data_IF_100348148690
#
_entry.id   IF_100348148690
#
_cell.length_a   1.000
_cell.length_b   1.000
_cell.length_c   1.000
_cell.angle_alpha   90.00
_cell.angle_beta   90.00
_cell.angle_gamma   90.00
#
_symmetry.space_group_name_H-M   'P 1'
#
loop_
_entity.id
_entity.type
_entity.pdbx_description
1 polymer ?
#
# COMPACT_ATOMS: atom_id res chain seq x y z
N UNK A 1 12.73 -16.53 -31.71
CA UNK A 1 13.84 -16.41 -31.00
C UNK A 1 13.82 -15.38 -30.01
N UNK A 2 13.46 -14.31 -30.77
CA UNK A 2 13.67 -12.81 -30.17
C UNK A 2 12.79 -12.39 -29.04
N UNK A 3 11.77 -13.07 -28.88
CA UNK A 3 10.41 -13.40 -27.82
C UNK A 3 11.22 -14.49 -26.65
N UNK A 4 10.91 -15.01 -26.40
CA UNK A 4 11.93 -15.74 -25.29
C UNK A 4 12.98 -15.00 -24.66
N UNK A 5 13.90 -13.92 -25.29
CA UNK A 5 15.01 -13.66 -24.59
C UNK A 5 14.37 -12.27 -24.10
N UNK A 6 13.40 -11.32 -24.37
CA UNK A 6 12.62 -10.34 -23.89
C UNK A 6 11.50 -11.05 -22.60
N UNK A 7 11.45 -11.66 -22.31
CA UNK A 7 10.40 -12.19 -21.50
C UNK A 7 11.59 -13.13 -20.54
N UNK A 8 12.32 -13.39 -20.52
CA UNK A 8 13.77 -13.96 -19.64
C UNK A 8 14.40 -12.41 -19.20
N UNK A 9 14.38 -11.55 -19.81
CA UNK A 9 15.10 -10.45 -19.25
C UNK A 9 13.87 -9.49 -18.39
N UNK A 10 12.55 -9.02 -19.09
CA UNK A 10 11.88 -8.74 -18.24
C UNK A 10 11.45 -9.07 -16.63
N UNK A 11 11.80 -11.34 -16.70
CA UNK A 11 11.15 -12.07 -15.17
C UNK A 11 12.64 -11.69 -14.66
N UNK A 12 14.03 -11.40 -15.08
CA UNK A 12 14.61 -10.81 -14.24
C UNK A 12 14.90 -9.66 -13.89
N UNK A 13 14.42 -8.77 -14.06
CA UNK A 13 13.70 -7.15 -14.02
C UNK A 13 12.64 -7.24 -12.65
N UNK A 14 11.84 -8.13 -12.70
CA UNK A 14 11.29 -8.33 -11.83
C UNK A 14 11.32 -8.82 -10.85
N UNK A 15 11.89 -9.76 -10.93
CA UNK A 15 12.74 -10.65 -9.88
C UNK A 15 13.42 -9.66 -8.44
N UNK A 16 14.45 -8.51 -8.97
CA UNK A 16 15.45 -7.44 -8.95
C UNK A 16 14.21 -6.59 -8.48
N UNK A 17 13.06 -6.25 -8.62
CA UNK A 17 11.95 -5.14 -8.03
C UNK A 17 11.97 -5.78 -6.69
N UNK A 18 11.04 -6.88 -7.25
CA UNK A 18 11.00 -7.78 -6.17
C UNK A 18 11.56 -7.75 -4.14
N UNK A 19 13.10 -8.16 -4.73
CA UNK A 19 13.62 -8.41 -4.02
C UNK A 19 14.25 -6.97 -2.89
N UNK A 20 14.48 -6.22 -4.14
CA UNK A 20 14.58 -4.50 -3.66
C UNK A 20 13.33 -3.87 -2.87
N UNK A 21 11.87 -4.25 -3.13
CA UNK A 21 11.04 -4.26 -2.69
C UNK A 21 10.41 -4.60 -1.23
N UNK A 22 11.25 -6.06 -0.88
CA UNK A 22 10.83 -6.83 0.16
C UNK A 22 11.69 -6.33 1.16
N UNK A 23 13.53 -5.74 0.73
CA UNK A 23 14.42 -5.00 1.13
C UNK A 23 13.76 -3.65 2.07
N UNK A 24 12.98 -3.20 1.48
CA UNK A 24 12.82 -1.97 1.28
C UNK A 24 11.64 -2.26 2.45
N UNK A 25 10.40 -2.81 2.61
CA UNK A 25 9.61 -3.08 3.55
C UNK A 25 10.30 -3.64 4.71
N UNK A 26 10.74 -4.77 4.93
CA UNK A 26 11.67 -5.52 6.27
C UNK A 26 12.23 -4.27 6.47
N UNK A 27 13.33 -2.99 5.81
CA UNK A 27 13.52 -2.14 6.40
C UNK A 27 13.03 -1.12 7.10
N UNK A 28 11.97 -1.15 6.48
CA UNK A 28 10.43 -0.06 6.79
C UNK A 28 9.97 -0.55 8.73
N UNK A 29 9.96 -2.04 8.62
CA UNK A 29 9.86 -2.39 9.83
C UNK A 29 10.36 -2.33 10.80
N UNK A 30 12.37 -2.38 10.61
CA UNK A 30 13.37 -1.89 11.56
C UNK A 30 13.29 -0.67 11.74
N UNK A 31 13.17 0.65 10.74
CA UNK A 31 12.95 1.93 10.98
C UNK A 31 11.62 2.36 12.10
N UNK A 32 10.66 1.62 11.42
CA UNK A 32 9.36 1.74 11.91
C UNK A 32 9.54 1.14 13.94
N UNK A 33 10.18 0.22 13.82
CA UNK A 33 10.53 -0.23 15.68
C UNK A 33 11.60 0.61 16.41
N UNK A 34 12.29 1.29 15.46
CA UNK A 34 13.49 1.72 16.05
C UNK A 34 13.71 3.36 16.48
N UNK A 35 12.88 3.96 15.29
CA UNK A 35 13.21 5.73 14.96
C UNK A 35 11.93 6.10 14.59
N UNK A 36 10.63 5.43 14.25
CA UNK A 36 9.12 6.24 14.27
C UNK A 36 8.84 6.06 16.02
N UNK A 37 8.35 7.52 15.98
CA UNK A 37 7.25 7.64 17.55
C UNK A 37 6.12 6.79 17.25
N UNK A 38 5.56 5.80 18.45
CA UNK A 38 4.54 5.35 18.69
C UNK A 38 3.32 6.53 18.47
N UNK A 39 2.95 6.54 17.54
CA UNK A 39 1.56 6.75 16.98
C UNK A 39 0.02 6.21 17.38
N UNK A 40 -1.24 7.03 17.71
CA UNK A 40 -2.21 5.81 17.84
C UNK A 40 -2.32 4.96 16.58
N UNK A 41 -2.12 4.80 15.17
CA UNK A 41 -1.91 3.93 14.29
C UNK A 41 -0.74 3.21 14.21
N UNK A 42 0.37 3.21 15.26
CA UNK A 42 1.76 2.11 14.77
C UNK A 42 1.22 0.86 14.51
N UNK A 43 0.36 0.40 15.93
CA UNK A 43 -0.61 -1.54 15.48
C UNK A 43 -0.63 -1.42 14.20
N UNK A 44 -1.10 -0.47 13.35
CA UNK A 44 -2.17 -0.96 11.89
C UNK A 44 -0.61 -0.97 11.20
N UNK A 45 0.05 0.09 11.20
CA UNK A 45 0.97 0.49 10.75
C UNK A 45 2.47 -1.10 10.61
N UNK A 46 2.17 -1.74 11.55
CA UNK A 46 3.22 -2.78 12.03
C UNK A 46 2.13 -4.13 11.37
N UNK A 47 0.84 -4.27 11.29
CA UNK A 47 0.21 -5.14 10.61
C UNK A 47 0.68 -4.71 9.23
N UNK A 48 0.36 -3.80 8.60
CA UNK A 48 0.29 -3.89 7.39
C UNK A 48 1.55 -4.30 6.87
N UNK A 49 3.26 -4.29 7.37
CA UNK A 49 3.82 -4.79 7.23
C UNK A 49 3.77 -5.28 7.21
N UNK A 50 3.98 -6.61 8.20
CA UNK A 50 3.90 -7.87 7.95
C UNK A 50 2.95 -8.50 6.75
N UNK A 51 1.77 -7.88 6.76
CA UNK A 51 0.70 -8.92 5.56
C UNK A 51 1.44 -8.26 4.23
N UNK A 52 2.29 -7.13 3.93
CA UNK A 52 2.89 -6.96 2.85
C UNK A 52 3.91 -7.57 2.60
N UNK A 53 4.62 -7.88 3.35
CA UNK A 53 6.29 -8.46 3.27
C UNK A 53 5.31 -10.06 2.93
N UNK A 54 4.46 -10.55 3.72
CA UNK A 54 3.83 -11.79 3.44
C UNK A 54 3.03 -11.94 1.79
N UNK A 55 2.01 -10.53 1.44
CA UNK A 55 2.51 -10.82 0.08
C UNK A 55 3.39 -11.24 -1.15
N UNK A 56 4.28 -10.08 -0.43
CA UNK A 56 5.53 -10.28 -1.68
C UNK A 56 6.23 -11.73 -1.75
N UNK A 57 6.02 -12.60 -0.65
CA UNK A 57 6.50 -13.46 0.22
C UNK A 57 5.78 -14.60 -1.00
N UNK A 58 4.53 -14.54 -0.98
CA UNK A 58 3.87 -15.42 -1.16
C UNK A 58 3.55 -15.26 -3.00
N UNK A 59 3.29 -14.14 -3.30
CA UNK A 59 3.34 -13.96 -4.39
C UNK A 59 4.78 -14.72 -5.39
N UNK A 60 5.65 -14.31 -4.98
CA UNK A 60 7.03 -15.02 -5.70
C UNK A 60 7.01 -16.36 -5.17
N UNK A 61 6.50 -16.93 -4.22
CA UNK A 61 6.65 -18.59 -4.29
C UNK A 61 5.57 -19.31 -5.47
N UNK A 62 4.29 -18.14 -5.38
CA UNK A 62 3.43 -18.83 -6.39
C UNK A 62 3.39 -18.41 -7.66
N UNK A 63 4.34 -17.49 -8.12
CA UNK A 63 4.58 -17.30 -9.38
C UNK A 63 3.24 -16.28 -9.90
N UNK A 64 2.63 -15.63 -9.22
CA UNK A 64 1.30 -14.72 -9.66
C UNK A 64 1.86 -12.78 -8.80
N UNK A 65 2.77 -12.98 -10.02
CA UNK A 65 4.12 -11.60 -9.88
C UNK A 65 3.50 -10.62 -10.50
N UNK A 66 1.92 -10.73 -11.68
CA UNK A 66 1.10 -9.73 -12.11
C UNK A 66 0.65 -9.07 -11.13
N UNK A 67 -0.22 -9.90 -10.26
CA UNK A 67 -1.10 -9.24 -9.29
C UNK A 67 0.03 -8.28 -8.30
N UNK A 68 0.91 -9.18 -7.67
CA UNK A 68 1.84 -8.48 -6.64
C UNK A 68 1.92 -7.34 -7.05
N UNK A 69 3.13 -7.46 -8.56
CA UNK A 69 3.36 -5.86 -8.62
C UNK A 69 2.51 -4.76 -9.36
N UNK A 70 1.31 -5.31 -9.83
CA UNK A 70 0.53 -3.72 -10.15
C UNK A 70 -0.17 -4.20 -8.37
N UNK A 71 -0.05 -4.61 -8.12
CA UNK A 71 -0.19 -3.80 -5.89
C UNK A 71 0.75 -2.68 -5.70
N UNK A 72 2.02 -3.55 -5.58
CA UNK A 72 3.09 -2.63 -5.33
C UNK A 72 3.08 -1.10 -5.66
N UNK A 73 2.93 -1.70 -7.63
CA UNK A 73 3.71 -0.21 -7.91
C UNK A 73 1.53 0.95 -7.58
N UNK A 74 0.42 0.33 -7.31
CA UNK A 74 -0.77 1.00 -6.65
C UNK A 74 -0.26 1.63 -5.16
N UNK A 75 0.43 1.03 -4.24
CA UNK A 75 0.67 1.95 -3.81
C UNK A 75 1.85 2.80 -3.68
N UNK A 76 2.62 2.58 -4.37
CA UNK A 76 4.14 3.74 -4.29
C UNK A 76 3.46 4.66 -4.92
N UNK A 77 2.86 4.96 -5.74
CA UNK A 77 2.45 6.14 -6.49
C UNK A 77 1.93 6.93 -5.92
N UNK A 78 0.81 6.59 -4.49
CA UNK A 78 -0.45 7.82 -3.88
C UNK A 78 0.91 8.24 -2.98
N UNK A 79 1.91 7.65 -2.85
CA UNK A 79 2.81 7.90 -1.56
C UNK A 79 3.86 8.61 -1.73
N UNK A 80 4.15 9.18 -3.16
CA UNK A 80 4.94 9.74 -4.10
C UNK A 80 4.29 11.55 -3.56
N UNK A 81 2.61 11.59 -3.93
CA UNK A 81 2.37 12.96 -3.72
C UNK A 81 2.10 12.91 -2.11
N UNK A 82 2.48 11.95 -1.06
CA UNK A 82 2.29 12.08 0.58
C UNK A 82 3.57 12.75 0.71
N UNK A 83 4.56 12.17 0.43
CA UNK A 83 6.21 12.32 0.78
C UNK A 83 6.17 14.06 -0.15
N UNK A 84 5.58 14.22 -1.17
CA UNK A 84 5.97 15.62 -1.89
C UNK A 84 5.24 16.78 -1.03
N UNK A 85 3.97 16.59 -0.05
CA UNK A 85 3.19 17.34 0.49
C UNK A 85 3.65 17.39 1.58
N UNK A 86 4.53 16.73 2.43
CA UNK A 86 5.05 16.96 3.68
C UNK A 86 6.45 17.68 3.53
N UNK A 87 7.26 17.34 2.05
CA UNK A 87 8.18 18.05 1.68
C UNK A 87 7.90 19.86 1.89
N UNK A 88 6.71 19.85 1.00
CA UNK A 88 6.44 21.57 1.10
C UNK A 88 5.78 21.73 1.96
N UNK A 89 5.21 21.26 3.18
CA UNK A 89 5.15 21.33 4.97
C UNK A 89 6.40 22.18 5.26
N UNK A 90 7.56 20.95 5.52
CA UNK A 90 8.55 21.76 6.19
C UNK A 90 9.04 22.89 5.29
N UNK A 91 9.29 23.22 4.05
CA UNK A 91 9.47 23.89 3.50
C UNK A 91 8.65 25.16 3.45
N UNK A 92 7.66 25.62 4.86
CA UNK A 92 6.65 26.51 4.81
C UNK A 92 6.09 26.81 3.85
N UNK A 93 5.67 25.70 2.87
CA UNK A 93 4.57 26.23 1.37
C UNK A 93 3.47 25.64 1.44
N UNK A 94 2.29 26.28 1.71
CA UNK A 94 1.65 25.87 2.44
C UNK A 94 0.84 25.68 1.39
N UNK A 95 0.37 26.32 0.33
CA UNK A 95 -1.03 25.99 -0.78
C UNK A 95 0.12 24.65 -1.62
N UNK A 96 1.20 24.78 -2.00
CA UNK A 96 1.96 23.44 -2.63
C UNK A 96 1.48 22.08 -1.41
N UNK A 97 1.93 22.33 0.03
CA UNK A 97 1.48 21.38 0.86
C UNK A 97 -0.16 20.94 0.70
N UNK A 98 -0.57 21.58 0.92
CA UNK A 98 -2.29 21.64 0.39
C UNK A 98 -2.94 20.75 -1.07
N UNK A 99 -2.27 21.46 -1.67
CA UNK A 99 -2.31 21.02 -3.27
C UNK A 99 -2.28 19.68 -3.63
N UNK A 100 -0.93 18.99 -2.94
CA UNK A 100 -0.60 18.04 -2.89
C UNK A 100 -0.89 16.79 -2.14
N UNK A 101 -1.73 17.06 -1.16
CA UNK A 101 -2.85 16.20 -0.06
C UNK A 101 -3.59 16.11 -1.09
N UNK A 102 -4.56 17.05 -1.45
CA UNK A 102 -5.59 16.94 -2.02
C UNK A 102 -4.99 15.87 -3.20
N UNK A 103 -3.98 16.24 -3.82
CA UNK A 103 -4.10 14.88 -5.29
C UNK A 103 -3.43 13.86 -4.31
N UNK A 104 -2.59 13.38 -3.18
CA UNK A 104 -2.77 12.17 -2.35
C UNK A 104 -3.89 11.85 -1.88
N UNK A 105 -4.52 12.36 -1.49
CA UNK A 105 -6.30 12.03 -0.99
C UNK A 105 -7.31 11.33 -2.55
N UNK A 106 -6.93 12.07 -3.36
CA UNK A 106 -7.56 11.76 -5.03
C UNK A 106 -6.85 10.37 -5.55
N UNK A 107 -5.55 10.11 -5.35
CA UNK A 107 -4.47 9.17 -5.94
C UNK A 107 -5.03 7.97 -4.77
N UNK A 108 -5.16 7.98 -3.75
CA UNK A 108 -5.45 6.77 -2.40
C UNK A 108 -6.78 6.65 -2.67
N UNK A 109 -7.91 7.13 -3.25
CA UNK A 109 -9.45 6.87 -3.39
C UNK A 109 -9.68 5.92 -4.84
N UNK A 110 -8.84 6.55 -5.51
CA UNK A 110 -8.86 6.17 -6.93
C UNK A 110 -7.85 4.81 -7.28
N UNK A 111 -6.67 4.56 -6.47
CA UNK A 111 -5.86 3.93 -6.85
C UNK A 111 -5.89 2.59 -5.56
N UNK A 112 -6.51 3.01 -4.06
CA UNK A 112 -6.47 1.76 -3.60
C UNK A 112 -8.17 1.78 -2.98
N UNK A 113 -9.26 2.34 -3.59
CA UNK A 113 -10.00 2.37 -2.69
C UNK A 113 -11.50 1.89 -4.07
N UNK A 114 -10.90 2.08 -5.76
CA UNK A 114 -11.38 1.55 -6.69
C UNK A 114 -10.84 0.91 -7.33
N UNK A 115 -9.42 0.98 -7.52
CA UNK A 115 -8.69 -0.12 -8.70
C UNK A 115 -8.86 -1.28 -8.25
N UNK A 116 -7.83 -1.17 -6.74
CA UNK A 116 -7.59 -2.14 -5.99
C UNK A 116 -8.14 -2.99 -5.58
N UNK A 117 -9.91 -3.54 -4.96
CA UNK A 117 -10.94 -4.21 -5.05
C UNK A 117 -10.52 -5.05 -6.43
N UNK A 118 -11.26 -3.81 -7.42
CA UNK A 118 -12.34 -4.57 -8.52
C UNK A 118 -10.93 -4.72 -9.44
N UNK A 119 -9.74 -4.69 -8.95
CA UNK A 119 -8.95 -5.43 -10.34
C UNK A 119 -8.27 -6.48 -9.53
N UNK A 120 -7.30 -6.11 -8.51
CA UNK A 120 -6.74 -7.11 -7.93
C UNK A 120 -7.23 -8.14 -7.39
N UNK A 121 -8.09 -8.29 -6.23
CA UNK A 121 -8.76 -8.55 -5.52
C UNK A 121 -10.05 -9.69 -6.21
N UNK A 122 -10.47 -9.29 -7.52
CA UNK A 122 -11.15 -9.51 -8.45
C UNK A 122 -10.42 -11.10 -9.17
N UNK A 123 -9.37 -10.18 -9.98
CA UNK A 123 -8.33 -11.15 -10.50
C UNK A 123 -7.86 -12.05 -9.74
N UNK A 124 -7.10 -12.45 -8.14
CA UNK A 124 -6.86 -13.58 -7.92
C UNK A 124 -8.23 -14.49 -7.35
N UNK A 125 -9.44 -13.86 -7.04
CA UNK A 125 -10.90 -14.36 -6.75
C UNK A 125 -11.03 -15.33 -7.69
N UNK A 126 -11.08 -14.75 -8.92
CA UNK A 126 -11.46 -15.77 -9.75
C UNK A 126 -10.41 -16.93 -10.05
N UNK A 127 -9.36 -16.96 -9.76
CA UNK A 127 -8.01 -18.04 -10.03
C UNK A 127 -8.12 -19.08 -9.04
N UNK A 128 -8.75 -18.35 -7.50
CA UNK A 128 -9.19 -19.56 -6.76
C UNK A 128 -10.61 -20.27 -7.32
N UNK A 129 -11.05 -19.49 -8.03
CA UNK A 129 -12.48 -20.72 -8.35
C UNK A 129 -12.26 -21.43 -9.52
N UNK A 130 -11.41 -21.15 -10.11
CA UNK A 130 -10.77 -22.25 -11.13
C UNK A 130 -9.69 -23.31 -10.53
N UNK A 131 -9.29 -23.02 -9.25
CA UNK A 131 -8.55 -24.32 -8.66
C UNK A 131 -9.62 -24.71 -7.76
N UNK A 132 -10.14 -24.42 -7.16
CA UNK A 132 -11.60 -25.19 -6.97
C UNK A 132 -12.39 -26.05 -7.58
N UNK A 133 -12.44 -25.57 -8.93
CA UNK A 133 -13.25 -26.77 -10.23
C UNK A 133 -12.34 -27.99 -10.15
N UNK A 134 -11.18 -27.46 -10.35
CA UNK A 134 -10.23 -28.52 -11.04
C UNK A 134 -9.49 -29.56 -9.80
N UNK A 135 -10.32 -29.49 -8.15
CA UNK A 135 -9.45 -30.36 -7.43
C UNK A 135 -8.36 -30.15 -6.68
N UNK A 136 -7.65 -29.03 -7.32
CA UNK A 136 -6.04 -28.98 -6.85
C UNK A 136 -6.23 -28.46 -5.54
N UNK A 137 -6.49 -29.38 -4.26
CA UNK A 137 -5.91 -29.15 -3.05
C UNK A 137 -5.12 -28.00 -2.57
N UNK A 138 -3.67 -28.14 -3.10
CA UNK A 138 -2.60 -27.49 -2.44
C UNK A 138 -2.93 -25.91 -2.94
N UNK A 139 -2.80 -25.95 -4.79
CA UNK A 139 -2.84 -24.54 -4.98
C UNK A 139 -4.43 -23.64 -4.50
N UNK A 140 -5.09 -24.63 -4.43
CA UNK A 140 -6.47 -24.27 -3.58
C UNK A 140 -6.18 -23.28 -2.80
N UNK A 141 -5.48 -23.89 -1.47
CA UNK A 141 -5.29 -23.44 -0.53
C UNK A 141 -4.17 -22.63 -0.35
N UNK A 142 -3.35 -22.26 -1.46
CA UNK A 142 -2.25 -20.99 -1.65
C UNK A 142 -2.74 -20.00 -1.84
N UNK A 143 -3.89 -19.68 -2.87
CA UNK A 143 -4.49 -18.84 -3.62
C UNK A 143 -5.54 -18.70 -2.48
N UNK A 144 -6.13 -19.05 -1.69
CA UNK A 144 -6.64 -18.73 -0.93
C UNK A 144 -6.42 -17.76 -0.01
N UNK A 145 -5.03 -18.37 0.51
CA UNK A 145 -4.53 -17.37 1.73
C UNK A 145 -3.95 -16.46 1.18
N UNK A 146 -3.45 -16.26 -0.09
CA UNK A 146 -3.16 -14.62 -0.73
C UNK A 146 -4.61 -13.80 -0.67
N UNK A 147 -5.51 -14.69 -1.11
CA UNK A 147 -6.68 -13.58 -1.57
C UNK A 147 -7.11 -12.74 0.56
N UNK A 148 -6.92 -13.67 1.48
CA UNK A 148 -7.28 -13.68 2.85
C UNK A 148 -6.58 -12.36 2.92
N UNK A 149 -5.01 -12.10 2.72
CA UNK A 149 -4.10 -10.89 2.92
C UNK A 149 -4.09 -10.21 2.28
N UNK A 150 -4.55 -10.07 1.07
CA UNK A 150 -5.35 -8.61 0.54
C UNK A 150 -6.82 -8.21 0.13
N UNK A 151 -7.19 -9.04 1.09
CA UNK A 151 -8.92 -8.39 1.80
C UNK A 151 -8.31 -7.50 2.87
N UNK A 152 -7.71 -8.40 3.92
CA UNK A 152 -6.77 -7.69 5.29
C UNK A 152 -6.57 -6.27 4.97
N UNK A 153 -5.19 -6.40 3.75
CA UNK A 153 -4.53 -4.86 3.23
C UNK A 153 -6.08 -4.06 2.75
N UNK A 154 -7.00 -4.34 2.03
CA UNK A 154 -7.73 -3.58 1.76
C UNK A 154 -8.73 -3.08 3.41
N UNK A 155 -8.93 -3.96 3.92
CA UNK A 155 -9.47 -3.41 5.28
C UNK A 155 -8.75 -2.10 6.20
N UNK A 156 -7.45 -2.28 5.93
CA UNK A 156 -5.97 -1.36 6.38
C UNK A 156 -6.64 0.22 5.36
N UNK A 157 -7.04 0.27 3.85
CA UNK A 157 -7.01 0.70 3.17
C UNK A 157 -8.41 1.82 3.39
N UNK A 158 -9.17 1.47 3.86
CA UNK A 158 -10.61 1.81 4.41
C UNK A 158 -9.70 2.73 5.73
N UNK A 159 -9.63 1.63 6.25
CA UNK A 159 -9.11 2.56 7.78
C UNK A 159 -8.36 3.89 7.62
N UNK A 160 -7.23 3.56 6.56
CA UNK A 160 -6.32 5.34 6.48
C UNK A 160 -7.39 6.52 5.86
N UNK A 161 -8.29 5.66 4.78
CA UNK A 161 -8.98 6.78 3.77
C UNK A 161 -10.06 7.65 5.06
N UNK A 162 -10.48 6.89 5.77
CA UNK A 162 -11.04 7.25 7.47
C UNK A 162 -10.12 8.67 7.58
N UNK A 163 -9.43 8.38 7.94
CA UNK A 163 -8.41 9.30 8.11
C UNK A 163 -7.83 10.62 7.34
N UNK A 164 -7.49 10.33 6.19
CA UNK A 164 -7.25 11.26 5.62
C UNK A 164 -8.61 11.87 5.18
N UNK A 165 -9.89 11.66 5.15
CA UNK A 165 -10.97 12.55 5.29
C UNK A 165 -11.79 13.20 6.32
N UNK A 166 -10.89 12.91 7.61
CA UNK A 166 -10.52 13.60 8.83
C UNK A 166 -9.52 14.99 8.89
N UNK A 167 -8.15 14.64 7.95
CA UNK A 167 -7.80 15.72 7.51
C UNK A 167 -8.01 16.63 6.88
N UNK A 168 -8.75 16.01 5.79
CA UNK A 168 -9.34 16.86 5.03
C UNK A 168 -10.27 18.02 5.74
N UNK A 169 -11.07 17.33 5.98
CA UNK A 169 -12.19 18.47 6.52
C UNK A 169 -11.37 19.29 7.68
N UNK A 170 -10.52 19.09 8.48
CA UNK A 170 -9.51 20.22 9.13
C UNK A 170 -8.66 20.87 8.17
N UNK A 171 -8.51 20.68 6.86
CA UNK A 171 -7.80 21.69 6.00
C UNK A 171 -8.80 22.36 5.65
N UNK A 172 -10.11 22.26 5.21
CA UNK A 172 -10.80 22.95 5.05
C UNK A 172 -11.57 23.70 6.05
N UNK A 173 -11.48 23.27 7.05
CA UNK A 173 -11.99 24.64 8.43
C UNK A 173 -11.15 25.25 8.65
N UNK A 174 -9.74 25.05 8.46
CA UNK A 174 -7.85 25.53 8.87
C UNK A 174 -8.04 26.49 8.00
N UNK A 175 -8.95 26.78 6.77
CA UNK A 175 -8.74 27.80 5.53
C UNK A 175 -7.62 27.27 4.49
N UNK A 176 -7.06 26.04 4.73
CA UNK A 176 -5.89 25.96 3.60
C UNK A 176 -5.15 25.71 4.22
N UNK A 177 -4.82 25.72 5.48
CA UNK A 177 -3.74 25.36 6.08
C UNK A 177 -3.07 23.53 7.03
N UNK A 178 -2.45 23.20 6.02
CA UNK A 178 -2.08 21.47 6.54
C UNK A 178 -2.21 21.68 8.22
N UNK A 179 -3.07 21.42 8.74
CA UNK A 179 -2.65 21.49 10.39
C UNK A 179 -2.05 19.82 10.64
N UNK A 180 -1.89 20.09 12.35
CA UNK A 180 -0.83 18.45 12.58
C UNK A 180 -1.93 17.31 12.79
N UNK A 181 -1.26 16.51 12.00
CA UNK A 181 -1.68 15.24 12.23
C UNK A 181 -2.74 14.19 12.90
N UNK A 182 -3.58 14.06 12.72
CA UNK A 182 -4.65 13.35 13.69
C UNK A 182 -4.06 12.37 14.69
N UNK A 183 -3.36 11.64 14.29
CA UNK A 183 -2.51 10.61 14.69
C UNK A 183 -1.58 10.69 15.73
N UNK A 184 -0.90 12.19 15.55
CA UNK A 184 -0.38 12.60 16.80
C UNK A 184 -0.79 12.80 17.89
N UNK A 185 -0.44 12.34 19.06
CA UNK A 185 -0.84 12.65 20.23
C UNK A 185 -0.80 14.73 20.46
N UNK A 186 -2.18 14.69 20.40
CA UNK A 186 -1.80 16.12 21.14
C UNK A 186 -1.55 15.82 22.54
N UNK A 187 -0.07 16.34 22.70
CA UNK A 187 0.53 16.83 24.14
C UNK A 187 0.05 18.07 24.90
N UNK A 188 -1.35 17.62 25.18
CA UNK A 188 -2.24 18.71 25.72
C UNK A 188 -3.21 17.80 27.03
N UNK A 189 -2.22 17.96 27.90
CA UNK A 189 -2.14 17.89 29.50
C UNK A 189 -1.05 18.14 30.45
N UNK A 190 -0.80 19.00 30.49
CA UNK A 190 -0.40 19.76 32.13
C UNK A 190 -0.60 21.34 31.52
#
# INVERSE_FOLDING_TARGET
>A
MVSRGFWICCRFKLKVLYAFQCGFYVYSVAALMVWETRRKDFGVMMAHHFITIGLIAFSYVQGSYRAGISTLLLHDISDVFLEIAKLCKYSHFEVGASVCFGLFALSWFVLRLVIFPFWIIWSISVEVMQYLDLGGNKEFKQYYFQSTLLIMLFIFHIYWWILICRMLVKLFRDSGKVSDDVRSDSEGED
#
